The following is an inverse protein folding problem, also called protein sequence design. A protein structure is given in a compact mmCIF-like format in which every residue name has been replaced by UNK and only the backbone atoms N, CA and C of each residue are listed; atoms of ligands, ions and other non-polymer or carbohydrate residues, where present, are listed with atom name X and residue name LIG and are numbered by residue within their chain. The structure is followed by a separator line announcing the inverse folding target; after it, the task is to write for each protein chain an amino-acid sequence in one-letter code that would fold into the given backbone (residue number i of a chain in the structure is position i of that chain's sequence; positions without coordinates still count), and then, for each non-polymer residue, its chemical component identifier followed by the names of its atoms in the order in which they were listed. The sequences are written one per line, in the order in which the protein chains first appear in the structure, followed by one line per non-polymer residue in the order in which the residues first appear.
data_IF_697939854736
#
_entry.id   IF_697939854736
#
_cell.length_a   1.000
_cell.length_b   1.000
_cell.length_c   1.000
_cell.angle_alpha   90.00
_cell.angle_beta   90.00
_cell.angle_gamma   90.00
#
_symmetry.space_group_name_H-M   'P 1'
#
loop_
_entity.id
_entity.type
_entity.pdbx_description
1 polymer ?
#
# COMPACT_ATOMS: atom_id res chain seq x y z
N UNK A 1 -2.04 16.91 -19.95
CA UNK A 1 -1.12 15.87 -19.89
C UNK A 1 0.22 15.65 -19.37
N UNK A 2 0.52 16.89 -18.49
CA UNK A 2 1.55 16.49 -17.35
C UNK A 2 1.79 16.27 -16.10
N UNK A 3 0.45 15.70 -15.72
CA UNK A 3 0.28 14.64 -14.29
C UNK A 3 0.58 13.18 -14.66
N UNK A 4 0.22 13.09 -15.61
CA UNK A 4 0.04 11.54 -15.54
C UNK A 4 1.14 10.86 -15.57
N UNK A 5 2.60 11.22 -15.87
CA UNK A 5 4.05 10.51 -15.84
C UNK A 5 4.63 11.23 -14.56
N UNK A 6 4.01 11.97 -14.00
CA UNK A 6 4.80 12.26 -12.36
C UNK A 6 3.98 10.94 -11.28
N UNK A 7 2.69 10.60 -11.57
CA UNK A 7 2.10 9.87 -10.87
C UNK A 7 2.66 7.98 -10.83
N UNK A 8 2.87 8.16 -12.15
CA UNK A 8 3.57 6.67 -12.12
C UNK A 8 4.66 6.62 -11.89
N UNK A 9 5.49 7.58 -12.18
CA UNK A 9 7.06 7.41 -11.31
C UNK A 9 7.03 7.17 -9.70
N UNK A 10 6.25 8.41 -9.38
CA UNK A 10 5.76 7.69 -7.54
C UNK A 10 5.01 6.63 -7.07
N UNK A 11 4.55 6.03 -8.12
CA UNK A 11 3.70 4.72 -7.70
C UNK A 11 5.12 3.79 -8.01
N UNK A 12 5.46 3.57 -8.77
CA UNK A 12 6.75 2.60 -9.23
C UNK A 12 8.14 2.79 -8.16
N UNK A 13 8.46 4.48 -7.89
CA UNK A 13 9.42 4.80 -6.59
C UNK A 13 8.83 3.49 -5.44
N UNK A 14 7.66 4.01 -5.09
CA UNK A 14 6.82 3.62 -3.63
C UNK A 14 7.33 2.00 -4.21
N UNK A 15 6.39 1.36 -4.35
CA UNK A 15 6.88 -0.35 -4.76
C UNK A 15 8.19 -0.78 -4.23
N UNK A 16 9.49 0.11 -4.43
CA UNK A 16 10.44 0.04 -4.06
C UNK A 16 10.90 -0.01 -2.20
N UNK A 17 9.44 0.26 -1.70
CA UNK A 17 9.64 0.28 -0.24
C UNK A 17 8.14 -0.43 -0.07
N UNK A 18 7.75 -1.20 -0.62
CA UNK A 18 6.30 -2.22 -0.29
C UNK A 18 6.68 -3.04 1.03
N UNK A 19 5.41 -3.25 1.31
CA UNK A 19 5.58 -4.43 2.78
C UNK A 19 6.56 -5.87 2.39
N UNK A 20 6.46 -5.82 1.65
CA UNK A 20 7.49 -7.59 1.72
C UNK A 20 8.99 -6.76 2.17
N UNK A 21 9.40 -6.15 1.84
CA UNK A 21 10.80 -4.98 2.21
C UNK A 21 10.84 -4.47 3.81
N UNK A 22 10.08 -4.05 4.22
CA UNK A 22 9.81 -3.77 5.87
C UNK A 22 9.72 -5.53 6.55
N UNK A 23 8.97 -6.52 6.03
CA UNK A 23 8.66 -7.55 6.70
C UNK A 23 9.64 -8.41 6.77
N UNK A 24 10.67 -8.63 5.43
CA UNK A 24 11.78 -9.37 4.88
C UNK A 24 12.94 -9.46 5.81
N UNK A 25 13.27 -8.39 6.73
CA UNK A 25 14.53 -8.59 8.03
C UNK A 25 13.63 -9.21 9.29
N UNK A 26 13.47 -10.59 9.27
CA UNK A 26 13.70 -11.40 10.67
C UNK A 26 14.67 -11.51 11.17
N UNK A 27 15.35 -11.45 10.56
CA UNK A 27 17.40 -11.11 11.38
C UNK A 27 17.68 -9.90 11.92
N UNK A 28 17.30 -10.10 13.47
CA UNK A 28 17.57 -9.21 14.45
C UNK A 28 18.35 -7.99 14.62
N UNK A 29 19.55 -7.26 13.11
CA UNK A 29 19.97 -6.34 12.75
C UNK A 29 19.47 -4.86 11.98
N UNK A 30 18.75 -4.95 11.81
CA UNK A 30 17.88 -3.70 11.01
C UNK A 30 16.74 -2.98 10.93
N UNK A 31 16.00 -2.84 12.24
CA UNK A 31 14.56 -2.37 12.13
C UNK A 31 14.62 -1.02 12.53
N UNK A 32 14.19 -0.17 10.95
CA UNK A 32 15.05 1.13 10.75
C UNK A 32 13.52 1.83 11.43
N UNK A 33 12.15 1.60 11.37
CA UNK A 33 11.08 1.78 12.09
C UNK A 33 10.91 1.74 14.05
N UNK A 34 10.76 2.80 14.55
CA UNK A 34 10.44 2.29 15.61
C UNK A 34 8.54 1.62 16.22
N UNK A 35 8.60 0.81 16.83
CA UNK A 35 7.38 0.24 17.09
C UNK A 35 6.39 0.57 17.24
N UNK A 36 5.88 2.01 17.63
CA UNK A 36 4.96 2.78 17.58
C UNK A 36 4.57 3.43 16.22
N UNK A 37 5.80 3.34 15.51
CA UNK A 37 5.41 3.68 13.66
C UNK A 37 4.62 2.83 13.24
N UNK A 38 5.44 1.40 13.54
CA UNK A 38 4.91 0.57 13.03
C UNK A 38 3.23 0.37 13.21
N UNK A 39 2.89 0.13 14.25
CA UNK A 39 1.77 0.13 15.55
C UNK A 39 0.43 1.27 14.49
N UNK A 40 1.00 2.72 14.09
CA UNK A 40 0.28 3.11 13.16
C UNK A 40 0.36 2.67 11.86
N UNK A 41 1.42 2.90 11.16
CA UNK A 41 1.20 2.08 9.72
C UNK A 41 0.12 0.99 9.63
N UNK A 42 0.74 -0.48 11.05
CA UNK A 42 -0.58 -0.49 10.32
C UNK A 42 -2.15 -0.54 10.41
N UNK A 43 -2.43 0.03 11.46
CA UNK A 43 -3.42 0.85 11.50
C UNK A 43 -4.38 1.54 10.51
N UNK A 44 -3.07 2.16 9.67
CA UNK A 44 -3.53 3.12 8.32
C UNK A 44 -3.97 2.01 6.99
N UNK A 45 -2.76 0.74 7.22
CA UNK A 45 -3.28 -0.37 6.28
C UNK A 45 -4.53 -0.80 6.19
N UNK A 46 -5.07 -0.92 7.63
CA UNK A 46 -6.31 -1.70 7.79
C UNK A 46 -7.31 -0.84 7.04
N UNK A 47 -7.00 0.47 7.33
CA UNK A 47 -8.05 1.58 6.93
C UNK A 47 -8.32 1.09 5.32
N UNK A 48 -7.03 1.24 4.53
CA UNK A 48 -6.75 1.30 2.97
C UNK A 48 -7.67 -0.51 2.19
N UNK A 49 -7.20 -0.99 2.99
CA UNK A 49 -8.44 -2.96 3.53
C UNK A 49 -9.38 -2.45 3.35
N UNK A 50 -9.73 -2.09 4.62
CA UNK A 50 -11.45 -1.73 4.38
C UNK A 50 -12.37 -1.22 3.33
N UNK A 51 -11.18 0.04 3.11
CA UNK A 51 -11.77 0.82 2.09
C UNK A 51 -12.10 0.33 0.48
N UNK A 52 -10.98 -0.84 0.33
CA UNK A 52 -10.86 -1.05 -0.90
C UNK A 52 -11.43 -2.01 -0.85
N UNK A 53 -12.07 -3.07 -0.04
CA UNK A 53 -12.94 -4.08 -0.23
C UNK A 53 -14.13 -3.92 -0.26
N UNK A 54 -14.60 -2.94 -0.39
CA UNK A 54 -16.17 -2.21 -0.25
C UNK A 54 -15.90 -1.80 -2.55
N UNK A 55 -15.02 -1.96 -3.12
CA UNK A 55 -15.52 -1.93 -4.55
C UNK A 55 -15.94 -3.02 -4.61
N UNK A 56 -17.03 -3.63 -5.10
CA UNK A 56 -17.31 -4.29 -6.13
C UNK A 56 -17.94 -3.95 -7.25
N UNK A 57 -17.07 -4.88 -8.72
CA UNK A 57 -18.44 -4.55 -9.84
C UNK A 57 -19.45 -5.36 -10.31
N UNK A 58 -20.55 -4.84 -9.81
CA UNK A 58 -21.77 -5.86 -10.23
C UNK A 58 -21.63 -6.69 -11.13
N UNK A 59 -21.25 -6.09 -12.77
CA UNK A 59 -21.70 -6.70 -13.61
C UNK A 59 -20.44 -7.97 -13.71
N UNK A 60 -19.79 -8.14 -12.68
CA UNK A 60 -19.06 -9.23 -12.53
C UNK A 60 -19.29 -10.01 -11.56
N UNK A 61 -19.82 -9.83 -10.85
CA UNK A 61 -20.21 -10.17 -9.72
C UNK A 61 -18.95 -10.16 -8.61
N UNK A 62 -18.13 -9.28 -8.59
CA UNK A 62 -16.69 -9.78 -8.02
C UNK A 62 -16.41 -8.73 -7.50
N UNK A 63 -15.47 -8.63 -6.32
CA UNK A 63 -15.06 -7.52 -4.94
C UNK A 63 -13.69 -7.96 -5.44
N UNK A 64 -12.84 -6.35 -4.97
CA UNK A 64 -11.79 -6.19 -4.75
C UNK A 64 -11.46 -6.93 -3.67
N UNK A 65 -10.20 -7.58 -3.34
CA UNK A 65 -9.65 -8.06 -2.38
C UNK A 65 -8.66 -6.92 -1.97
N UNK A 66 -8.98 -6.30 -0.61
CA UNK A 66 -8.21 -5.11 -0.57
C UNK A 66 -7.43 -5.29 0.60
N UNK A 67 -6.70 -6.88 1.04
CA UNK A 67 -5.96 -7.43 1.30
C UNK A 67 -4.66 -7.58 0.15
N UNK A 68 -5.38 -8.54 -0.90
CA UNK A 68 -4.14 -8.60 -1.62
C UNK A 68 -4.04 -7.47 -2.72
N UNK A 69 -4.47 -6.34 -2.62
CA UNK A 69 -3.74 -5.12 -3.65
C UNK A 69 -3.54 -4.25 -2.80
N UNK A 70 -3.14 -4.62 -1.84
CA UNK A 70 -2.82 -3.54 -0.85
C UNK A 70 -1.37 -2.74 -0.70
N UNK A 71 -0.58 -3.07 -1.08
CA UNK A 71 0.81 -2.79 -1.70
C UNK A 71 0.71 -1.44 -2.52
N UNK A 72 -0.30 -2.16 -3.66
CA UNK A 72 -0.98 -1.09 -4.52
C UNK A 72 -1.70 0.22 -4.08
N UNK A 73 -2.13 -0.14 -3.40
CA UNK A 73 -3.21 0.70 -3.07
C UNK A 73 -2.12 1.54 -2.07
N UNK A 74 -1.43 1.17 -1.26
CA UNK A 74 -0.58 1.95 -0.75
C UNK A 74 0.17 3.17 -1.38
N UNK A 75 0.81 2.91 -2.69
CA UNK A 75 1.75 3.43 -3.81
C UNK A 75 0.57 4.20 -4.46
N UNK A 76 -0.74 4.25 -4.86
CA UNK A 76 -1.24 5.29 -5.76
C UNK A 76 -2.10 6.08 -4.59
N UNK A 77 -1.95 6.25 -3.12
CA UNK A 77 -2.75 7.00 -2.04
C UNK A 77 -1.42 7.99 -2.13
N UNK A 78 -0.03 7.62 -1.78
CA UNK A 78 1.21 8.39 -1.44
C UNK A 78 1.43 8.87 -3.07
N UNK A 79 1.51 8.52 -4.20
CA UNK A 79 1.60 8.71 -5.69
C UNK A 79 0.29 9.89 -6.17
N UNK A 80 -0.53 10.08 -5.43
CA UNK A 80 -1.49 11.25 -6.01
C UNK A 80 -1.57 12.72 -4.96
N UNK A 81 -0.26 12.78 -4.01
CA UNK A 81 -0.53 13.56 -3.48
C UNK A 81 0.80 14.40 -3.51
#
# INVERSE_FOLDING_TARGET
MRTRYRFVIGHELLHGFDDYRIEERPSSSKRWLKKSTLKVFERRKQCLIRQYSKYCYEEHNACISGKRTINDNIADVEGIK
#
